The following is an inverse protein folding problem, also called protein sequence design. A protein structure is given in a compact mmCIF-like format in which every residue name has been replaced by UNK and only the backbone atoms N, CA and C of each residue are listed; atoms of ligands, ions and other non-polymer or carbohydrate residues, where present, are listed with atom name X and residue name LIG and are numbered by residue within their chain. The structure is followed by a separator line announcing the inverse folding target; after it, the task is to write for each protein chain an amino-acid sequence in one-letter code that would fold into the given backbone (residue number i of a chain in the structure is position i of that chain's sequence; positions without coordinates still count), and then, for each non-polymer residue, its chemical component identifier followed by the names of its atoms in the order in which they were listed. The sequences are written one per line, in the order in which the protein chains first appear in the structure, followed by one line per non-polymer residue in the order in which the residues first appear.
data_IF_358391681950
#
_entry.id   IF_358391681950
#
_cell.length_a   1.000
_cell.length_b   1.000
_cell.length_c   1.000
_cell.angle_alpha   90.00
_cell.angle_beta   90.00
_cell.angle_gamma   90.00
#
_symmetry.space_group_name_H-M   'P 1'
#
loop_
_entity.id
_entity.type
_entity.pdbx_description
1 polymer ?
#
# COMPACT_ATOMS: atom_id res chain seq x y z
N UNK A 1 2.83 -15.23 7.25
CA UNK A 1 2.13 -16.52 7.78
C UNK A 1 2.16 -17.04 8.78
N UNK A 2 3.17 -16.97 9.17
CA UNK A 2 3.98 -17.24 10.76
C UNK A 2 3.69 -16.20 12.05
N UNK A 3 4.26 -15.07 11.33
CA UNK A 3 4.24 -13.78 12.04
C UNK A 3 2.93 -13.43 12.50
N UNK A 4 1.88 -13.53 11.60
CA UNK A 4 0.56 -13.06 11.87
C UNK A 4 0.35 -14.19 12.74
N UNK A 5 -0.15 -15.24 12.39
CA UNK A 5 -0.81 -16.43 13.28
C UNK A 5 -0.48 -16.57 14.48
N UNK A 6 1.36 -16.55 14.71
CA UNK A 6 1.66 -16.96 16.32
C UNK A 6 0.85 -15.24 16.91
N UNK A 7 1.11 -14.36 16.38
CA UNK A 7 0.30 -13.09 16.96
C UNK A 7 -1.63 -12.81 17.12
N UNK A 8 -2.05 -13.75 16.69
CA UNK A 8 -3.51 -14.24 16.99
C UNK A 8 -4.07 -13.78 15.70
N UNK A 9 -3.58 -12.86 14.91
CA UNK A 9 -4.35 -12.44 14.04
C UNK A 9 -5.10 -13.69 12.66
N UNK A 10 -6.48 -13.31 12.37
CA UNK A 10 -6.71 -14.03 11.52
C UNK A 10 -7.10 -13.76 9.84
N UNK A 11 -6.22 -14.95 9.42
CA UNK A 11 -6.36 -14.59 7.60
C UNK A 11 -7.46 -14.78 7.22
N UNK A 12 -7.86 -13.69 6.26
CA UNK A 12 -9.10 -13.60 5.90
C UNK A 12 -9.27 -13.29 4.09
N UNK A 13 -10.32 -13.50 3.27
CA UNK A 13 -9.98 -13.80 1.73
C UNK A 13 -11.12 -12.57 1.52
N UNK A 14 -10.60 -12.09 0.88
CA UNK A 14 -11.30 -10.82 0.09
C UNK A 14 -11.72 -11.47 -1.24
N UNK A 15 -13.02 -10.70 -1.65
CA UNK A 15 -13.33 -10.77 -2.95
C UNK A 15 -12.37 -10.00 -4.16
N UNK A 16 -11.59 -10.88 -5.06
CA UNK A 16 -10.61 -10.32 -6.22
C UNK A 16 -11.57 -10.05 -6.94
N UNK A 17 -12.89 -9.88 -7.24
CA UNK A 17 -13.74 -9.12 -8.28
C UNK A 17 -14.98 -7.84 -7.38
N UNK A 18 -14.88 -6.87 -7.89
CA UNK A 18 -15.32 -6.13 -7.16
C UNK A 18 -15.50 -5.18 -7.40
N UNK A 19 -17.15 -4.10 -7.38
CA UNK A 19 -17.27 -2.99 -7.81
C UNK A 19 -16.99 -1.75 -7.30
N UNK A 20 -16.43 -2.03 -5.92
CA UNK A 20 -15.63 -0.83 -5.23
C UNK A 20 -14.52 -1.06 -5.63
N UNK A 21 -13.86 0.97 -5.92
CA UNK A 21 -12.60 1.30 -6.53
C UNK A 21 -12.09 1.39 -4.67
N UNK A 22 -11.07 0.85 -4.20
CA UNK A 22 -10.75 0.98 -2.66
C UNK A 22 -10.03 2.43 -2.95
N UNK A 23 -8.95 2.46 -3.65
CA UNK A 23 -7.89 3.82 -4.11
C UNK A 23 -8.62 4.77 -4.23
N UNK A 24 -9.70 5.21 -5.68
CA UNK A 24 -10.60 6.30 -6.11
C UNK A 24 -9.97 6.92 -6.90
N UNK A 25 -9.07 5.61 -7.49
CA UNK A 25 -8.06 5.99 -8.81
C UNK A 25 -8.74 5.87 -9.88
N UNK A 26 -9.87 5.04 -9.74
CA UNK A 26 -10.38 4.69 -10.98
C UNK A 26 -9.63 3.58 -12.05
N UNK A 27 -8.42 2.80 -11.59
CA UNK A 27 -7.68 2.09 -12.16
C UNK A 27 -7.64 0.59 -11.93
N UNK A 28 -8.76 0.43 -11.69
CA UNK A 28 -9.36 -1.12 -12.08
C UNK A 28 -9.29 -1.59 -13.45
N UNK A 29 -8.64 -2.86 -13.40
CA UNK A 29 -8.92 -3.48 -14.43
C UNK A 29 -10.91 -4.04 -14.92
N UNK A 30 -11.52 -4.02 -15.82
CA UNK A 30 -12.55 -4.92 -16.12
C UNK A 30 -13.14 -6.13 -15.98
N UNK A 31 -13.65 -6.08 -15.37
CA UNK A 31 -14.78 -8.07 -15.43
C UNK A 31 -15.36 -7.83 -15.80
N UNK A 32 -16.10 -8.54 -16.81
CA UNK A 32 -17.28 -8.27 -18.11
C UNK A 32 -17.81 -9.72 -18.66
N UNK A 33 -19.02 -9.82 -19.02
CA UNK A 33 -19.20 -10.89 -20.07
C UNK A 33 -20.34 -10.49 -21.38
N UNK A 34 -19.72 -8.94 -21.03
CA UNK A 34 -20.42 -8.30 -22.43
C UNK A 34 -19.53 -8.42 -23.65
N UNK A 35 -20.00 -8.20 -24.47
CA UNK A 35 -19.24 -8.25 -25.91
C UNK A 35 -18.92 -7.04 -25.97
N UNK A 36 -17.66 -7.02 -26.29
CA UNK A 36 -16.69 -5.58 -26.07
C UNK A 36 -16.88 -5.03 -27.27
N UNK A 37 -17.37 -5.90 -28.68
CA UNK A 37 -17.49 -4.99 -29.79
C UNK A 37 -18.59 -4.62 -30.39
N UNK A 38 -19.84 -5.10 -29.24
CA UNK A 38 -21.45 -4.43 -29.64
C UNK A 38 -21.99 -5.21 -28.05
N UNK A 39 -21.65 -3.96 -27.04
CA UNK A 39 -21.97 -3.66 -25.57
C UNK A 39 -23.69 -3.29 -25.83
N UNK A 40 -24.37 -4.40 -25.02
CA UNK A 40 -26.18 -3.69 -24.77
C UNK A 40 -26.17 -2.18 -23.88
N UNK A 41 -26.83 -0.89 -24.68
CA UNK A 41 -26.55 0.01 -24.59
C UNK A 41 -27.80 1.04 -24.04
N UNK A 42 -27.89 1.05 -22.93
CA UNK A 42 -29.42 2.00 -22.36
C UNK A 42 -28.78 3.31 -22.39
N UNK A 43 -29.48 4.48 -22.88
CA UNK A 43 -28.99 5.96 -22.97
C UNK A 43 -27.63 6.30 -23.37
N UNK A 44 -27.20 5.56 -24.24
CA UNK A 44 -26.32 6.07 -25.28
C UNK A 44 -24.70 5.34 -23.55
N UNK A 45 -25.07 5.24 -22.95
CA UNK A 45 -24.21 4.22 -21.93
C UNK A 45 -24.43 2.54 -22.24
N UNK A 46 -23.11 2.10 -21.91
CA UNK A 46 -23.33 0.61 -21.96
C UNK A 46 -23.87 0.58 -20.25
N UNK A 47 -25.04 -0.33 -20.75
CA UNK A 47 -26.25 -1.01 -19.82
C UNK A 47 -25.59 -2.31 -18.80
N UNK A 48 -24.62 -1.70 -17.77
CA UNK A 48 -24.06 -2.34 -16.86
C UNK A 48 -25.23 -3.76 -16.13
N UNK A 49 -26.55 -2.83 -16.25
CA UNK A 49 -27.39 -4.15 -15.17
C UNK A 49 -27.76 -5.76 -15.93
N UNK A 50 -26.94 -5.49 -17.24
CA UNK A 50 -27.32 -6.56 -18.23
C UNK A 50 -26.41 -7.86 -17.98
N UNK A 51 -25.27 -7.34 -17.55
CA UNK A 51 -23.89 -8.05 -17.31
C UNK A 51 -23.92 -8.84 -16.22
N UNK A 52 -22.82 -10.40 -16.05
CA UNK A 52 -23.31 -10.81 -15.41
C UNK A 52 -23.86 -10.80 -13.62
N UNK A 53 -23.04 -9.89 -13.58
CA UNK A 53 -22.91 -8.87 -11.78
C UNK A 53 -24.28 -8.17 -11.91
N UNK A 54 -25.20 -7.64 -12.88
CA UNK A 54 -25.81 -6.84 -13.23
C UNK A 54 -25.44 -4.84 -12.70
N UNK A 55 -23.89 -5.24 -12.47
CA UNK A 55 -23.56 -3.95 -12.00
C UNK A 55 -21.74 -3.91 -12.52
N UNK A 56 -20.79 -2.58 -12.92
CA UNK A 56 -20.04 -2.11 -13.48
C UNK A 56 -18.85 -2.90 -12.52
N UNK A 57 -17.86 -3.93 -12.77
CA UNK A 57 -17.24 -4.86 -11.59
C UNK A 57 -15.52 -4.42 -12.40
N UNK A 58 -14.32 -4.77 -11.67
CA UNK A 58 -13.61 -5.21 -11.92
C UNK A 58 -12.37 -6.02 -11.10
N UNK A 59 -11.07 -6.07 -11.37
CA UNK A 59 -10.48 -6.63 -10.72
C UNK A 59 -10.17 -5.62 -9.38
N UNK A 60 -9.73 -6.71 -7.70
CA UNK A 60 -9.47 -5.37 -7.05
C UNK A 60 -7.47 -4.89 -7.28
N UNK A 61 -7.83 -3.73 -6.17
CA UNK A 61 -7.04 -2.87 -6.34
C UNK A 61 -6.30 -2.58 -5.12
N UNK A 62 -6.88 -3.39 -3.85
CA UNK A 62 -6.54 -4.05 -2.38
C UNK A 62 -7.80 -4.34 -2.02
N UNK A 63 -7.42 -5.43 -0.99
CA UNK A 63 -8.53 -6.41 0.06
C UNK A 63 -9.19 -5.04 1.20
N UNK A 64 -8.32 -4.11 1.53
CA UNK A 64 -8.31 -3.06 2.31
C UNK A 64 -9.86 -2.73 3.04
N UNK A 65 -10.30 -2.46 2.06
CA UNK A 65 -12.10 -2.29 2.52
C UNK A 65 -13.00 -3.29 3.20
N UNK A 66 -13.01 -3.95 2.67
CA UNK A 66 -13.40 -5.47 2.71
C UNK A 66 -12.51 -5.98 4.23
N UNK A 67 -11.56 -6.15 4.65
CA UNK A 67 -10.55 -6.68 5.38
C UNK A 67 -10.53 -5.71 6.65
N UNK A 68 -11.14 -3.94 6.76
CA UNK A 68 -11.52 -3.51 7.77
C UNK A 68 -12.82 -3.76 8.81
N UNK A 69 -14.19 -4.37 7.66
CA UNK A 69 -15.16 -5.30 8.33
C UNK A 69 -14.79 -6.47 9.23
N UNK A 70 -13.91 -7.57 8.32
CA UNK A 70 -13.49 -8.44 9.16
C UNK A 70 -12.68 -7.71 10.58
N UNK A 71 -12.21 -6.81 10.77
CA UNK A 71 -11.30 -5.97 12.24
C UNK A 71 -12.30 -5.76 12.89
N UNK A 72 -13.67 -5.44 12.18
CA UNK A 72 -14.62 -4.77 13.18
C UNK A 72 -15.53 -6.33 13.63
N UNK A 73 -15.27 -7.39 13.34
CA UNK A 73 -15.71 -8.30 13.84
C UNK A 73 -14.95 -9.59 14.81
N UNK A 74 -13.42 -9.41 14.44
CA UNK A 74 -11.99 -10.51 14.86
C UNK A 74 -11.17 -9.92 15.58
N UNK A 75 -10.80 -8.36 15.39
CA UNK A 75 -9.67 -7.50 16.02
C UNK A 75 -8.85 -6.98 14.91
N UNK A 76 -8.01 -8.32 14.87
CA UNK A 76 -7.05 -8.78 14.50
C UNK A 76 -6.87 -9.16 12.95
N UNK A 77 -6.40 -8.88 11.73
CA UNK A 77 -7.24 -9.95 10.35
C UNK A 77 -5.94 -9.40 9.18
N UNK A 78 -5.56 -10.10 8.83
CA UNK A 78 -5.09 -10.13 7.50
C UNK A 78 -5.35 -10.51 5.74
N UNK A 79 -5.09 -9.93 5.00
CA UNK A 79 -4.99 -10.80 3.74
C UNK A 79 -3.64 -10.76 3.28
N UNK A 80 -3.64 -11.87 2.51
CA UNK A 80 -2.52 -12.21 1.17
C UNK A 80 -3.06 -12.68 0.35
N UNK A 81 -2.81 -12.12 -0.65
CA UNK A 81 -3.93 -12.01 -2.23
C UNK A 81 -3.42 -11.35 -3.56
N UNK A 82 -3.33 -12.03 -4.90
CA UNK A 82 -3.21 -10.94 -5.75
C UNK A 82 -4.44 -9.68 -5.82
N UNK A 83 -3.43 -8.18 -6.55
CA UNK A 83 -3.86 -6.98 -6.53
C UNK A 83 -3.86 -6.42 -7.70
N UNK A 84 -4.37 -5.76 -8.76
CA UNK A 84 -4.53 -5.42 -9.80
C UNK A 84 -4.28 -3.98 -9.98
N UNK A 85 -3.80 -3.12 -10.81
CA UNK A 85 -3.40 -1.98 -10.98
C UNK A 85 -3.38 -1.67 -12.49
N UNK A 86 -4.30 -0.97 -13.41
CA UNK A 86 -4.12 -0.81 -14.35
C UNK A 86 -3.24 0.74 -15.11
N UNK A 87 -2.77 1.07 -14.05
CA UNK A 87 -1.82 2.00 -14.02
C UNK A 87 -0.79 1.66 -15.29
N UNK A 88 -1.03 2.91 -16.03
CA UNK A 88 0.20 3.34 -17.56
C UNK A 88 1.39 3.79 -16.71
N UNK A 89 1.99 2.90 -15.75
CA UNK A 89 3.11 3.35 -15.22
C UNK A 89 4.06 1.96 -15.54
N UNK A 90 5.05 3.08 -16.36
CA UNK A 90 6.88 1.91 -16.67
C UNK A 90 8.05 2.19 -15.94
N UNK A 91 7.52 2.25 -14.55
CA UNK A 91 9.33 2.35 -13.60
C UNK A 91 9.30 1.16 -13.10
N UNK A 92 10.35 0.70 -13.03
CA UNK A 92 10.97 -0.58 -12.27
C UNK A 92 10.51 -1.00 -11.03
N UNK A 93 9.22 -0.61 -10.77
CA UNK A 93 8.86 -0.65 -9.45
C UNK A 93 7.23 -1.26 -9.17
N UNK A 94 6.40 -1.09 -10.76
CA UNK A 94 5.28 -1.16 -11.23
C UNK A 94 5.03 -2.36 -12.08
N UNK A 95 4.16 -3.18 -11.24
CA UNK A 95 3.43 -4.47 -12.26
C UNK A 95 2.17 -4.16 -12.00
N UNK A 96 1.04 -4.68 -13.09
CA UNK A 96 -0.25 -4.58 -12.90
C UNK A 96 -1.05 -5.53 -12.28
N UNK A 97 -0.22 -7.04 -12.08
CA UNK A 97 -0.83 -7.78 -10.92
C UNK A 97 0.88 -8.15 -9.93
N UNK A 98 0.37 -7.83 -8.86
CA UNK A 98 1.54 -8.38 -8.43
C UNK A 98 0.46 -8.78 -6.57
N UNK A 99 1.27 -9.31 -5.74
CA UNK A 99 0.56 -9.63 -4.75
C UNK A 99 0.92 -8.68 -3.01
N UNK A 100 -0.27 -8.24 -2.05
CA UNK A 100 -0.53 -7.47 -1.25
C UNK A 100 -0.61 -8.44 0.40
N UNK A 101 0.50 -7.99 1.05
CA UNK A 101 -0.27 -8.48 2.56
C UNK A 101 -0.49 -7.25 2.85
N UNK A 102 -2.07 -7.34 3.55
CA UNK A 102 -2.83 -6.46 4.07
C UNK A 102 -3.26 -6.64 5.38
N UNK A 103 -2.21 -6.31 6.83
CA UNK A 103 -2.85 -6.19 7.81
C UNK A 103 -3.63 -5.15 8.26
N UNK A 104 -4.80 -5.39 9.11
CA UNK A 104 -6.10 -4.87 9.40
C UNK A 104 -6.09 -4.58 11.03
N UNK A 105 -6.03 -3.91 12.02
CA UNK A 105 -5.94 -3.82 13.43
C UNK A 105 -6.78 -2.98 13.91
N UNK A 106 -7.93 -3.60 14.61
CA UNK A 106 -8.83 -2.62 15.70
C UNK A 106 -8.15 -2.14 17.05
N UNK A 107 -9.08 -1.30 17.34
CA UNK A 107 -8.41 -0.52 19.16
C UNK A 107 -6.82 0.05 19.04
N UNK A 108 -6.29 0.42 17.02
CA UNK A 108 -5.14 0.48 16.89
C UNK A 108 -4.99 2.00 16.54
N UNK A 109 -4.12 2.57 16.88
CA UNK A 109 -3.88 3.89 16.36
C UNK A 109 -2.68 4.08 15.37
N UNK A 110 -2.06 5.22 14.87
CA UNK A 110 -1.31 5.36 13.64
C UNK A 110 0.07 4.71 14.68
N UNK A 111 0.57 5.53 15.70
CA UNK A 111 1.57 4.66 16.58
C UNK A 111 1.72 3.02 16.19
N UNK A 112 0.75 2.31 16.82
CA UNK A 112 0.40 0.69 17.17
C UNK A 112 1.00 0.49 15.09
N UNK A 113 0.30 0.95 14.81
CA UNK A 113 0.46 0.83 12.87
C UNK A 113 1.94 0.32 12.94
N UNK A 114 2.74 1.67 13.46
CA UNK A 114 3.79 1.51 12.64
C UNK A 114 4.75 0.46 13.39
N UNK A 115 4.19 0.29 14.83
CA UNK A 115 4.87 -0.77 15.38
C UNK A 115 4.68 -1.81 14.96
N UNK A 116 3.85 -2.46 14.20
CA UNK A 116 3.69 -3.98 13.80
C UNK A 116 4.04 -4.03 12.84
N UNK A 117 4.25 -2.91 11.94
CA UNK A 117 4.90 -3.33 10.54
C UNK A 117 6.41 -2.51 10.61
N UNK A 118 7.17 -2.05 11.97
CA UNK A 118 8.39 -2.74 12.30
C UNK A 118 8.81 -3.95 12.42
N UNK A 119 7.83 -4.39 13.68
CA UNK A 119 7.81 -5.90 14.03
C UNK A 119 7.94 -6.83 12.71
N UNK A 120 6.82 -6.23 11.69
CA UNK A 120 6.27 -7.01 10.59
C UNK A 120 7.67 -7.38 9.99
N UNK A 121 7.89 -6.32 9.10
CA UNK A 121 9.04 -5.92 8.65
C UNK A 121 10.61 -6.57 8.68
N UNK A 122 10.96 -6.43 10.34
CA UNK A 122 11.81 -7.15 10.78
C UNK A 122 12.25 -8.68 10.92
N UNK A 123 11.21 -8.83 11.46
CA UNK A 123 10.50 -10.77 11.18
C UNK A 123 11.04 -11.49 9.53
N UNK A 124 10.21 -10.64 8.74
CA UNK A 124 10.71 -11.19 7.51
C UNK A 124 12.09 -10.94 6.94
N UNK A 125 13.12 -9.98 7.41
CA UNK A 125 14.28 -10.02 7.08
C UNK A 125 15.24 -10.78 7.85
N UNK A 126 14.75 -10.70 8.53
CA UNK A 126 15.40 -11.99 9.64
C UNK A 126 15.06 -13.14 9.63
N UNK A 127 14.06 -13.71 9.27
CA UNK A 127 13.58 -15.34 8.91
C UNK A 127 14.20 -15.25 7.42
N UNK A 128 14.99 -14.16 6.29
CA UNK A 128 15.18 -14.32 4.97
C UNK A 128 16.90 -14.58 5.49
N UNK A 129 17.36 -13.81 6.55
CA UNK A 129 18.83 -14.09 6.87
C UNK A 129 18.83 -16.06 7.24
N UNK A 130 17.90 -16.37 8.15
CA UNK A 130 18.16 -17.26 8.54
C UNK A 130 17.70 -18.47 8.11
N UNK A 131 16.43 -18.66 6.61
CA UNK A 131 16.55 -19.72 5.90
C UNK A 131 17.08 -19.89 4.87
N UNK A 132 16.76 -18.59 3.73
CA UNK A 132 17.69 -18.18 2.77
C UNK A 132 19.22 -17.77 2.10
N UNK A 133 19.63 -18.64 3.26
CA UNK A 133 20.98 -17.67 3.61
C UNK A 133 22.11 -18.00 2.31
N UNK A 134 21.87 -19.25 1.60
CA UNK A 134 22.48 -19.79 0.51
C UNK A 134 22.24 -19.22 -0.76
N UNK A 135 20.85 -18.43 -1.02
CA UNK A 135 20.30 -17.38 -1.84
C UNK A 135 20.45 -15.98 -1.63
N UNK A 136 21.05 -15.84 -0.06
CA UNK A 136 21.44 -14.06 -0.17
C UNK A 136 23.04 -14.11 -0.56
N UNK A 137 23.75 -15.01 0.17
CA UNK A 137 25.29 -15.24 -0.42
C UNK A 137 25.28 -14.58 -2.05
N UNK A 138 24.32 -15.78 -2.79
CA UNK A 138 24.21 -15.74 -4.33
C UNK A 138 24.18 -13.79 -4.42
N UNK A 139 22.82 -13.82 -3.96
CA UNK A 139 22.66 -12.05 -4.45
C UNK A 139 23.51 -11.08 -4.17
N UNK A 140 24.31 -11.35 -2.72
CA UNK A 140 25.37 -10.36 -2.50
C UNK A 140 26.20 -10.87 -3.30
N UNK A 141 26.65 -11.75 -3.68
CA UNK A 141 27.91 -11.97 -4.53
C UNK A 141 27.91 -11.16 -5.76
N UNK A 142 26.42 -11.57 -6.98
CA UNK A 142 26.50 -11.36 -8.25
C UNK A 142 25.63 -10.20 -8.22
N UNK A 143 24.78 -9.78 -7.49
CA UNK A 143 23.44 -8.78 -7.72
C UNK A 143 24.47 -7.66 -7.26
N UNK A 144 23.79 -7.48 -5.96
CA UNK A 144 24.08 -6.30 -5.01
C UNK A 144 25.03 -6.73 -3.87
N UNK A 145 26.16 -5.80 -3.93
CA UNK A 145 27.35 -6.19 -3.15
C UNK A 145 26.85 -5.27 -1.80
N UNK A 146 27.07 -5.62 -0.38
CA UNK A 146 26.67 -5.01 0.65
C UNK A 146 24.96 -5.63 0.77
N UNK A 147 24.37 -6.59 0.27
CA UNK A 147 22.99 -6.92 0.38
C UNK A 147 22.91 -7.33 1.65
N UNK A 148 23.49 -8.13 2.26
CA UNK A 148 23.57 -9.23 3.62
C UNK A 148 23.91 -8.28 4.43
N UNK A 149 25.21 -7.25 4.66
CA UNK A 149 25.37 -6.27 5.58
C UNK A 149 24.17 -5.29 5.73
N UNK A 150 23.47 -4.36 4.24
CA UNK A 150 22.28 -3.60 5.00
C UNK A 150 21.00 -4.30 5.47
N UNK A 151 20.64 -5.77 5.33
CA UNK A 151 19.77 -6.52 5.91
C UNK A 151 20.19 -6.90 7.01
N UNK A 152 21.13 -7.01 7.32
CA UNK A 152 21.47 -7.29 8.74
C UNK A 152 21.54 -6.28 10.10
N UNK A 153 21.79 -4.92 9.50
CA UNK A 153 21.42 -3.50 9.36
C UNK A 153 20.26 -3.51 9.95
N UNK A 154 19.08 -4.06 9.25
CA UNK A 154 17.71 -3.49 9.54
C UNK A 154 17.61 -4.54 10.56
N UNK A 155 17.80 -5.37 11.02
CA UNK A 155 17.46 -6.17 11.94
C UNK A 155 18.22 -6.19 13.28
N UNK A 156 19.27 -4.65 13.28
CA UNK A 156 19.87 -4.72 14.33
C UNK A 156 19.59 -3.42 14.95
N UNK A 157 18.80 -2.54 14.13
CA UNK A 157 18.98 -0.96 14.39
C UNK A 157 17.09 -0.55 14.73
N UNK A 158 16.52 0.32 15.22
CA UNK A 158 15.46 0.76 15.60
C UNK A 158 15.64 1.99 14.10
N UNK A 159 13.78 1.76 13.85
CA UNK A 159 13.51 2.46 12.83
C UNK A 159 13.46 3.82 13.06
N UNK A 160 13.85 4.68 11.91
CA UNK A 160 13.89 6.52 12.31
C UNK A 160 12.23 6.49 12.17
N UNK A 161 11.57 7.88 12.58
CA UNK A 161 10.19 8.24 12.54
C UNK A 161 10.63 10.20 12.50
N UNK A 162 9.63 10.31 11.57
CA UNK A 162 9.72 11.55 10.56
C UNK A 162 8.50 11.87 10.23
N UNK A 163 8.16 13.47 10.75
CA UNK A 163 6.86 13.76 9.91
C UNK A 163 6.53 14.01 8.52
N UNK A 164 5.86 14.31 7.37
CA UNK A 164 6.41 14.32 6.46
C UNK A 164 6.66 16.04 5.83
N UNK A 165 6.17 16.79 6.90
CA UNK A 165 6.57 18.26 7.25
C UNK A 165 8.48 18.11 7.04
N UNK A 166 8.83 17.50 8.72
CA UNK A 166 9.84 17.27 8.61
C UNK A 166 11.16 16.62 7.50
N UNK A 167 10.51 16.09 7.15
CA UNK A 167 10.75 15.04 5.56
C UNK A 167 11.08 16.47 4.95
N UNK A 168 10.12 17.01 4.17
CA UNK A 168 10.31 18.10 2.64
C UNK A 168 10.95 18.88 3.39
N UNK A 169 11.32 19.70 4.72
CA UNK A 169 12.71 20.56 5.20
C UNK A 169 13.82 20.52 5.22
N UNK A 170 14.00 18.50 5.68
CA UNK A 170 15.55 18.45 5.15
C UNK A 170 15.65 18.00 3.90
N UNK A 171 14.93 17.77 3.32
CA UNK A 171 15.26 17.69 1.57
C UNK A 171 15.21 18.83 1.15
N UNK A 172 14.47 19.64 1.18
CA UNK A 172 14.93 21.34 0.83
C UNK A 172 16.02 21.70 1.18
N UNK A 173 16.80 21.67 2.62
CA UNK A 173 17.87 21.99 3.27
C UNK A 173 19.20 21.07 3.01
N UNK A 174 19.10 20.29 2.55
CA UNK A 174 20.37 19.32 2.01
C UNK A 174 20.81 20.00 0.60
N UNK A 175 20.83 20.96 0.18
CA UNK A 175 21.74 21.65 -0.97
C UNK A 175 21.67 20.43 -2.34
N UNK A 176 20.96 19.16 -2.26
CA UNK A 176 20.87 18.77 -3.49
C UNK A 176 19.98 19.19 -4.79
N UNK A 177 20.37 18.78 -5.67
CA UNK A 177 19.76 19.04 -6.85
C UNK A 177 19.17 18.22 -7.27
N UNK A 178 17.62 18.03 -7.29
CA UNK A 178 16.61 16.79 -7.37
C UNK A 178 15.96 17.20 -8.83
N UNK A 179 15.98 16.05 -9.47
CA UNK A 179 14.95 16.22 -10.53
C UNK A 179 13.13 16.68 -11.01
N UNK A 180 12.72 15.98 -9.40
CA UNK A 180 11.21 16.95 -9.31
C UNK A 180 11.55 17.78 -7.91
N UNK A 181 10.27 18.51 -8.10
CA UNK A 181 10.62 20.02 -7.15
C UNK A 181 9.92 19.26 -5.87
N UNK A 182 11.09 19.65 -4.49
CA UNK A 182 10.39 19.50 -3.34
C UNK A 182 9.85 20.33 -2.70
N UNK A 183 8.50 20.44 -2.84
CA UNK A 183 7.49 21.34 -2.20
C UNK A 183 6.34 20.69 -1.13
N UNK A 184 6.11 21.66 -0.32
CA UNK A 184 5.06 20.86 0.78
C UNK A 184 3.58 20.80 0.37
N UNK A 185 2.84 19.32 0.16
CA UNK A 185 1.76 19.54 -0.94
C UNK A 185 2.20 18.63 -1.81
N UNK A 186 3.45 18.10 -2.21
CA UNK A 186 3.60 17.29 -3.57
C UNK A 186 4.08 15.66 -3.21
N UNK A 187 3.84 14.77 -3.62
CA UNK A 187 4.25 13.69 -3.25
C UNK A 187 5.38 13.90 -3.71
N UNK A 188 6.40 12.02 -2.75
CA UNK A 188 7.77 12.20 -2.44
C UNK A 188 7.95 11.22 -3.41
N UNK A 189 8.80 11.49 -4.31
CA UNK A 189 9.55 11.05 -5.89
C UNK A 189 10.33 10.13 -5.06
N UNK A 190 10.96 8.82 -5.82
CA UNK A 190 11.79 7.84 -5.02
C UNK A 190 12.76 8.11 -5.08
N UNK A 191 13.54 8.86 -5.68
CA UNK A 191 14.70 9.93 -5.61
C UNK A 191 14.56 10.55 -4.07
N UNK A 192 14.11 11.17 -3.68
CA UNK A 192 13.53 11.87 -2.06
C UNK A 192 13.44 10.87 -1.57
N UNK A 193 12.81 9.71 -1.68
CA UNK A 193 12.58 8.74 -0.40
C UNK A 193 13.80 7.60 -0.59
N UNK A 194 14.87 7.79 -1.39
CA UNK A 194 16.11 7.41 -1.19
C UNK A 194 17.43 8.15 -0.45
N UNK A 195 17.19 9.25 -1.21
CA UNK A 195 17.96 10.45 -0.67
C UNK A 195 17.61 10.51 1.17
N UNK A 196 16.19 10.70 1.97
CA UNK A 196 15.78 10.20 3.00
C UNK A 196 16.47 9.26 3.47
N UNK A 197 16.43 8.25 3.11
CA UNK A 197 16.88 6.76 3.89
C UNK A 197 18.43 6.78 3.61
N UNK A 198 19.33 7.25 2.61
CA UNK A 198 20.33 6.65 2.46
C UNK A 198 21.47 7.71 2.73
N UNK A 199 20.78 8.91 2.62
CA UNK A 199 21.78 10.39 3.14
C UNK A 199 21.71 10.60 4.17
N UNK A 200 20.31 10.79 4.49
CA UNK A 200 19.65 11.34 5.98
C UNK A 200 19.29 10.54 7.10
N UNK A 201 18.95 9.41 6.92
CA UNK A 201 19.10 8.42 8.25
C UNK A 201 20.22 7.68 8.08
N UNK A 202 20.28 7.04 7.00
CA UNK A 202 21.16 5.71 6.44
C UNK A 202 20.22 4.36 7.25
N UNK A 203 19.36 4.44 6.48
CA UNK A 203 18.44 3.22 7.65
C UNK A 203 16.96 3.37 7.15
N UNK A 204 15.87 2.37 7.72
CA UNK A 204 14.62 2.01 7.52
C UNK A 204 14.15 3.50 8.38
N UNK A 205 12.83 4.26 7.20
CA UNK A 205 12.49 5.68 7.94
C UNK A 205 10.72 5.62 7.32
N UNK A 206 10.12 5.53 8.86
CA UNK A 206 8.90 5.77 9.00
C UNK A 206 8.63 7.90 8.34
N UNK A 207 7.94 7.89 7.39
CA UNK A 207 7.47 9.05 6.86
C UNK A 207 6.08 8.74 7.44
N UNK A 208 5.51 9.89 8.44
CA UNK A 208 4.75 10.07 8.63
C UNK A 208 3.63 11.86 8.53
N UNK A 209 2.19 11.51 8.69
CA UNK A 209 1.45 12.52 8.50
C UNK A 209 1.57 13.61 7.31
N UNK A 210 0.86 13.10 6.42
CA UNK A 210 1.12 13.57 5.08
C UNK A 210 -0.11 14.28 4.90
N UNK A 211 0.13 15.21 3.90
CA UNK A 211 -0.41 16.26 3.42
C UNK A 211 -2.17 15.49 3.25
N UNK A 212 -3.30 15.98 3.55
CA UNK A 212 -4.97 15.16 2.98
C UNK A 212 -4.99 15.43 1.57
N UNK A 213 -4.31 15.99 0.88
CA UNK A 213 -4.88 16.37 -0.68
C UNK A 213 -4.25 15.21 -1.62
N UNK A 214 -2.89 14.68 -0.86
CA UNK A 214 -2.28 13.43 -1.92
C UNK A 214 -2.49 12.30 -1.53
N UNK A 215 -3.32 12.21 -0.61
CA UNK A 215 -3.62 10.78 0.00
C UNK A 215 -4.98 9.87 0.20
N UNK A 216 -5.13 8.97 0.38
CA UNK A 216 -6.66 8.33 0.02
C UNK A 216 -7.80 8.78 0.77
N UNK A 217 -9.11 9.16 0.75
CA UNK A 217 -10.08 9.35 1.30
C UNK A 217 -10.39 8.82 2.51
N UNK A 218 -9.68 7.51 2.67
CA UNK A 218 -10.11 6.74 3.80
C UNK A 218 -9.48 6.67 5.58
N UNK A 219 -8.34 7.54 5.07
CA UNK A 219 -6.88 7.95 6.36
C UNK A 219 -8.11 9.18 6.84
N UNK A 220 -7.00 8.97 8.31
CA UNK A 220 -7.79 9.75 9.27
C UNK A 220 -7.39 11.20 9.61
N UNK A 221 -8.47 12.30 9.48
CA UNK A 221 -7.70 13.58 9.48
C UNK A 221 -6.90 14.06 10.73
N UNK A 222 -6.20 14.38 10.96
CA UNK A 222 -5.20 14.85 11.80
C UNK A 222 -5.86 16.18 12.61
N UNK A 223 -5.85 16.58 13.65
CA UNK A 223 -6.55 17.65 14.16
C UNK A 223 -5.97 19.04 14.02
N UNK A 224 -4.94 18.97 13.35
CA UNK A 224 -4.36 19.86 12.47
C UNK A 224 -5.15 20.26 11.38
N UNK A 225 -5.67 19.69 10.76
CA UNK A 225 -6.76 20.30 9.77
C UNK A 225 -6.13 19.74 8.04
N UNK A 226 -5.39 19.89 8.36
CA UNK A 226 -3.92 20.08 6.85
C UNK A 226 -3.37 18.43 6.52
N UNK A 227 -3.25 17.75 7.83
CA UNK A 227 -2.47 16.41 7.09
C UNK A 227 -3.53 14.94 7.76
N UNK A 228 -3.36 14.12 7.31
CA UNK A 228 -3.62 12.94 7.48
C UNK A 228 -2.85 11.93 8.81
N UNK A 229 -3.29 10.80 9.40
CA UNK A 229 -2.87 9.68 10.00
C UNK A 229 -2.33 9.05 9.09
N UNK A 230 -1.31 9.20 7.63
CA UNK A 230 -0.38 7.89 6.91
C UNK A 230 0.68 8.11 7.25
N UNK A 231 1.03 7.23 7.34
CA UNK A 231 3.13 6.44 7.28
C UNK A 231 2.79 5.56 6.27
N UNK A 232 4.13 6.16 5.62
CA UNK A 232 4.84 4.97 5.00
C UNK A 232 6.34 4.74 5.27
N UNK A 233 6.60 3.30 5.32
CA UNK A 233 7.95 2.96 5.61
C UNK A 233 8.81 3.20 3.80
N UNK A 234 10.05 3.63 4.42
CA UNK A 234 10.84 3.85 3.25
C UNK A 234 12.23 3.08 4.12
N UNK A 235 13.05 2.41 2.59
CA UNK A 235 14.18 1.49 2.84
C UNK A 235 14.94 1.84 2.03
N UNK A 236 16.32 1.85 2.13
CA UNK A 236 17.10 1.75 1.38
C UNK A 236 17.55 1.47 0.14
N UNK A 237 17.62 1.92 -1.33
CA UNK A 237 17.73 1.51 -2.34
C UNK A 237 16.26 1.22 -2.75
N UNK A 238 15.40 0.95 -2.46
CA UNK A 238 13.65 0.63 -2.84
C UNK A 238 12.77 1.96 -2.62
N UNK A 239 12.97 2.94 -1.63
CA UNK A 239 11.76 3.89 -1.24
C UNK A 239 10.80 3.37 -0.63
N UNK A 240 9.82 3.59 -0.79
CA UNK A 240 8.32 3.17 -0.11
C UNK A 240 8.19 1.39 0.04
N UNK A 241 8.24 0.86 0.84
CA UNK A 241 8.02 -0.61 0.40
C UNK A 241 6.54 -1.16 1.48
N UNK A 242 6.26 0.07 2.55
CA UNK A 242 4.64 -0.13 2.96
C UNK A 242 4.33 0.75 3.33
N UNK A 243 3.10 0.73 2.95
CA UNK A 243 2.24 2.34 3.14
C UNK A 243 0.57 1.81 3.59
N UNK A 244 0.85 2.83 4.69
CA UNK A 244 -0.33 2.77 5.65
C UNK A 244 -0.99 3.97 6.19
N UNK A 245 -2.36 3.50 7.47
CA UNK A 245 -2.70 4.65 7.99
C UNK A 245 -3.50 4.49 9.35
N UNK A 246 -3.79 5.40 10.05
CA UNK A 246 -5.04 5.10 10.58
C UNK A 246 -6.13 5.25 9.99
N UNK A 247 -7.17 4.78 10.20
CA UNK A 247 -8.54 4.86 9.01
C UNK A 247 -9.96 6.09 10.13
N UNK A 248 -10.27 6.72 8.94
CA UNK A 248 -11.06 7.32 9.47
C UNK A 248 -12.43 6.68 10.23
N UNK A 249 -12.60 6.70 11.35
CA UNK A 249 -13.80 6.20 12.22
C UNK A 249 -14.67 7.13 12.33
N UNK A 250 -14.63 8.64 12.14
CA UNK A 250 -16.02 9.65 12.04
C UNK A 250 -16.58 9.58 10.89
N UNK A 251 -17.95 8.84 11.10
CA UNK A 251 -18.75 8.86 10.09
C UNK A 251 -18.79 10.25 9.35
N UNK A 252 -19.49 11.11 9.95
CA UNK A 252 -19.55 12.80 9.00
C UNK A 252 -18.34 13.12 8.35
N UNK A 253 -17.33 13.04 9.01
CA UNK A 253 -15.34 13.29 8.59
C UNK A 253 -15.70 12.45 7.01
N UNK A 254 -15.74 11.23 7.34
CA UNK A 254 -15.49 10.27 6.01
C UNK A 254 -16.93 10.40 4.97
N UNK A 255 -18.22 10.60 5.21
CA UNK A 255 -18.77 11.06 4.15
C UNK A 255 -18.35 12.75 3.89
N UNK A 256 -17.78 13.43 4.39
CA UNK A 256 -17.44 14.39 3.51
C UNK A 256 -16.17 14.35 2.76
N UNK A 257 -15.22 13.67 3.11
CA UNK A 257 -13.89 13.18 2.87
C UNK A 257 -14.52 11.93 1.00
N UNK A 258 -15.48 11.73 1.54
CA UNK A 258 -16.21 10.72 -0.02
C UNK A 258 -15.99 11.80 -0.95
N UNK A 259 -17.40 12.80 -0.29
CA UNK A 259 -17.73 13.67 -1.54
C UNK A 259 -16.63 14.70 -2.04
N UNK A 260 -15.52 15.21 -0.98
CA UNK A 260 -14.49 16.20 -1.57
C UNK A 260 -13.60 14.92 -2.61
N UNK A 261 -13.62 14.07 -2.67
CA UNK A 261 -13.23 12.80 -4.01
C UNK A 261 -13.65 12.40 -4.71
N UNK A 262 -14.76 12.71 -4.82
CA UNK A 262 -16.23 12.47 -5.63
C UNK A 262 -16.44 10.82 -5.79
N UNK A 263 -16.50 10.55 -4.65
CA UNK A 263 -17.00 9.38 -4.52
C UNK A 263 -18.25 9.01 -3.63
N UNK A 264 -19.61 8.76 -4.41
CA UNK A 264 -20.49 8.13 -4.27
C UNK A 264 -21.28 7.90 -3.08
N UNK A 265 -21.42 8.49 -2.14
CA UNK A 265 -21.60 7.31 -0.38
C UNK A 265 -22.07 6.20 -0.73
N UNK A 266 -23.48 6.12 -1.80
CA UNK A 266 -24.05 4.60 -1.65
C UNK A 266 -23.37 3.83 -2.46
N UNK A 267 -22.02 4.11 -3.37
CA UNK A 267 -21.38 2.95 -3.47
C UNK A 267 -20.43 2.04 -2.41
N UNK A 268 -20.26 3.08 -1.55
CA UNK A 268 -19.64 1.85 -0.17
C UNK A 268 -20.84 2.37 1.16
N UNK A 269 -22.33 2.34 0.91
CA UNK A 269 -23.13 2.22 2.33
C UNK A 269 -22.61 1.18 3.13
N UNK A 270 -22.34 0.23 2.49
CA UNK A 270 -21.82 -1.01 3.41
C UNK A 270 -20.42 -0.56 4.32
N UNK A 271 -19.48 -0.03 3.80
CA UNK A 271 -18.51 0.45 4.10
C UNK A 271 -18.44 1.86 5.33
N UNK A 272 -19.47 2.42 5.16
CA UNK A 272 -20.41 3.16 6.45
C UNK A 272 -21.11 2.86 7.00
N UNK A 273 -21.68 1.87 7.17
CA UNK A 273 -22.30 0.79 8.12
C UNK A 273 -21.37 0.66 8.93
N UNK A 274 -19.71 0.11 8.92
CA UNK A 274 -18.99 -0.20 10.11
C UNK A 274 -18.97 0.97 11.42
N UNK A 275 -19.12 2.33 10.59
CA UNK A 275 -19.27 3.58 11.61
C UNK A 275 -20.77 4.03 11.96
N UNK A 276 -21.43 3.92 11.17
CA UNK A 276 -22.86 4.04 12.16
C UNK A 276 -23.04 2.49 12.78
N UNK A 277 -22.65 1.64 12.90
CA UNK A 277 -23.14 0.48 13.99
C UNK A 277 -22.40 0.18 14.88
N UNK A 278 -21.13 1.12 15.16
CA UNK A 278 -19.98 0.60 15.96
C UNK A 278 -18.92 0.66 15.96
N UNK A 279 -17.99 1.83 15.56
CA UNK A 279 -16.78 2.07 15.18
C UNK A 279 -15.71 2.16 16.33
N UNK A 280 -14.70 2.02 16.16
CA UNK A 280 -13.47 2.00 16.91
C UNK A 280 -12.17 2.27 16.24
N UNK A 281 -11.57 2.94 16.85
CA UNK A 281 -9.93 3.46 15.83
C UNK A 281 -9.72 2.40 15.83
N UNK A 282 -9.04 2.47 14.22
CA UNK A 282 -8.41 1.01 13.58
C UNK A 282 -7.49 1.41 12.50
N UNK A 283 -6.61 1.06 12.27
CA UNK A 283 -5.16 1.13 11.14
C UNK A 283 -4.61 0.01 10.72
N UNK A 284 -4.22 0.18 9.61
CA UNK A 284 -3.75 -0.81 8.82
C UNK A 284 -2.83 -0.54 7.97
N UNK A 285 -1.95 -1.38 6.93
CA UNK A 285 -0.91 -0.89 5.84
C UNK A 285 -1.01 -1.95 5.09
N UNK A 286 -0.26 -2.27 3.71
CA UNK A 286 -0.48 -2.76 3.08
C UNK A 286 1.54 -3.09 2.69
N UNK A 287 1.95 -3.92 2.30
CA UNK A 287 3.36 -4.44 1.87
C UNK A 287 3.07 -5.18 0.65
N UNK A 288 3.36 -4.34 -0.69
CA UNK A 288 3.76 -5.22 -1.97
C UNK A 288 5.01 -6.67 -1.75
N UNK A 289 4.39 -7.92 -1.63
CA UNK A 289 5.15 -8.54 -1.89
C UNK A 289 6.34 -8.64 -2.83
N UNK A 290 6.35 -8.06 -3.83
CA UNK A 290 7.21 -8.50 -4.74
C UNK A 290 8.33 -6.91 -4.35
N UNK A 291 7.68 -6.41 -4.04
CA UNK A 291 8.42 -5.30 -3.59
C UNK A 291 9.58 -5.76 -2.45
N UNK A 292 8.78 -6.62 -1.96
CA UNK A 292 9.44 -7.00 -0.51
C UNK A 292 10.81 -7.99 -1.11
N UNK A 293 10.69 -9.02 -2.00
CA UNK A 293 11.58 -9.87 -3.24
C UNK A 293 12.63 -8.68 -3.03
N UNK A 294 12.25 -7.55 -4.47
CA UNK A 294 13.55 -6.72 -4.78
C UNK A 294 14.38 -6.89 -3.54
N UNK A 295 13.89 -6.18 -2.26
CA UNK A 295 14.70 -5.88 -1.52
C UNK A 295 15.52 -6.39 -0.72
N UNK A 296 15.45 -7.70 -0.54
CA UNK A 296 15.65 -8.98 -0.14
C UNK A 296 16.98 -9.75 -1.10
N UNK A 297 16.54 -9.15 -2.31
CA UNK A 297 17.45 -9.83 -3.25
C UNK A 297 18.42 -9.03 -3.92
N UNK A 298 17.82 -8.03 -4.20
CA UNK A 298 18.64 -6.17 -4.41
C UNK A 298 18.36 -6.09 -6.03
N UNK A 299 17.66 -6.68 -6.70
CA UNK A 299 16.85 -7.01 -7.93
C UNK A 299 16.50 -5.15 -8.05
N UNK A 300 16.62 -4.61 -8.70
CA UNK A 300 16.06 -3.12 -9.16
C UNK A 300 14.91 -3.22 -10.42
N UNK A 301 14.39 -4.62 -10.55
CA UNK A 301 13.36 -4.49 -11.67
C UNK A 301 12.13 -5.31 -10.86
N UNK A 302 11.23 -5.03 -10.37
CA UNK A 302 9.93 -5.71 -10.22
C UNK A 302 9.64 -7.13 -11.35
N UNK A 303 10.10 -6.67 -12.47
CA UNK A 303 9.66 -7.84 -13.61
C UNK A 303 10.40 -8.83 -13.31
N UNK A 304 12.05 -8.72 -12.63
CA UNK A 304 13.29 -9.89 -12.34
C UNK A 304 12.55 -10.62 -11.58
N UNK A 305 11.80 -10.15 -10.54
CA UNK A 305 10.95 -10.92 -8.85
C UNK A 305 10.00 -12.27 -9.37
N UNK A 306 9.09 -11.42 -10.64
CA UNK A 306 8.01 -12.73 -10.57
C UNK A 306 8.16 -13.42 -12.18
N UNK A 307 7.79 -14.65 -12.41
CA UNK A 307 8.09 -15.36 -12.95
C UNK A 307 7.35 -14.74 -14.95
N UNK A 308 6.18 -14.37 -14.31
CA UNK A 308 5.45 -13.97 -15.36
C UNK A 308 4.54 -12.64 -15.33
N UNK A 309 5.44 -11.46 -15.54
CA UNK A 309 5.33 -10.31 -14.95
C UNK A 309 4.02 -9.90 -16.24
N UNK A 310 3.13 -9.15 -15.45
CA UNK A 310 2.17 -8.18 -16.44
C UNK A 310 2.45 -6.66 -16.24
N UNK A 311 3.13 -6.01 -17.22
CA UNK A 311 3.00 -4.62 -17.36
C UNK A 311 2.05 -4.24 -18.81
N UNK A 312 1.72 -3.01 -18.65
CA UNK A 312 1.58 -2.34 -19.63
C UNK A 312 2.07 -2.91 -20.86
N UNK A 313 1.63 -3.16 -22.03
CA UNK A 313 1.90 -3.66 -22.73
C UNK A 313 2.34 -5.59 -23.39
N UNK A 314 2.57 -5.70 -22.01
CA UNK A 314 2.82 -7.16 -21.47
C UNK A 314 2.03 -8.19 -20.84
N UNK A 315 1.14 -8.73 -21.49
CA UNK A 315 0.79 -10.43 -20.71
C UNK A 315 0.54 -11.55 -21.85
N UNK A 316 1.94 -11.93 -21.99
CA UNK A 316 2.29 -12.65 -23.19
C UNK A 316 2.63 -14.17 -22.96
N UNK A 317 2.09 -14.60 -21.80
CA UNK A 317 1.98 -15.82 -21.32
C UNK A 317 0.87 -16.28 -20.58
#
# INVERSE_FOLDING_TARGET
HTFFQERGFVHVHTPIITSNDCEGAGEMFRVTTLDPENPPMADKRIAWHDDFFGTKTGLTVSGQLQAELFAMAFTDVYTFGPTFRAENSNTSRHASEFWMIEPEIAFADLADNCQLAEDFFRFMVAYALEHCREDLEFFNQFIDKGLIERLEKVVGTDFQKMTYTEAVERLQQSGQAFEFPVEWGCDLQSEHERYLTEKIVDGPLFVTDYPKGIKAFYMRNNDDGRTVAAMDLLVPKVGEIIGGSQREERLEVLEQKMKDFDIHPESLDWYLDTRRWGSCPHAGFGLGFERFLMYITGMENVRDVIPFPRTPNNAAF
#
